data_IF_357407375868
#
_entry.id   IF_357407375868
#
_cell.length_a   1.000
_cell.length_b   1.000
_cell.length_c   1.000
_cell.angle_alpha   90.00
_cell.angle_beta   90.00
_cell.angle_gamma   90.00
#
_symmetry.space_group_name_H-M   'P 1'
#
loop_
_entity.id
_entity.type
_entity.pdbx_description
1 polymer ?
#
# COMPACT_ATOMS: atom_id res chain seq x y z
N UNK A 1 4.18 -9.33 -7.40
CA UNK A 1 4.69 -8.54 -8.46
C UNK A 1 6.26 -8.80 -7.93
N UNK A 2 7.62 -9.03 -9.12
CA UNK A 2 8.28 -9.28 -8.81
C UNK A 2 9.35 -7.82 -8.24
N UNK A 3 10.31 -7.26 -7.71
CA UNK A 3 11.38 -7.04 -7.53
C UNK A 3 11.53 -5.98 -9.14
N UNK A 4 12.02 -6.98 -9.78
CA UNK A 4 11.92 -6.30 -11.34
C UNK A 4 10.64 -4.96 -11.71
N UNK A 5 9.82 -5.94 -11.44
CA UNK A 5 7.98 -5.12 -11.86
C UNK A 5 8.10 -4.17 -10.67
N UNK A 6 8.43 -3.96 -9.47
CA UNK A 6 8.41 -2.90 -8.65
C UNK A 6 9.02 -1.58 -8.93
N UNK A 7 10.10 -1.93 -9.85
CA UNK A 7 11.16 -1.22 -10.27
C UNK A 7 10.69 -0.56 -11.63
N UNK A 8 10.37 -1.55 -12.45
CA UNK A 8 9.32 -0.84 -13.51
C UNK A 8 8.31 -0.12 -12.74
N UNK A 9 7.66 -0.12 -12.08
CA UNK A 9 6.17 0.60 -11.54
C UNK A 9 6.84 1.93 -11.38
N UNK A 10 8.09 1.99 -10.05
CA UNK A 10 9.00 3.58 -9.78
C UNK A 10 8.97 4.35 -11.35
N UNK A 11 9.97 3.60 -12.05
CA UNK A 11 9.78 4.17 -13.47
C UNK A 11 8.52 4.90 -14.00
N UNK A 12 7.55 4.09 -14.44
CA UNK A 12 6.38 4.51 -14.76
C UNK A 12 5.77 5.69 -13.78
N UNK A 13 5.56 5.46 -12.84
CA UNK A 13 5.48 6.71 -11.40
C UNK A 13 6.32 8.13 -11.91
N UNK A 14 7.55 8.42 -12.48
CA UNK A 14 8.42 9.08 -12.52
C UNK A 14 8.03 9.62 -13.86
N UNK A 15 7.54 9.03 -14.83
CA UNK A 15 7.12 9.32 -16.09
C UNK A 15 5.51 9.99 -16.21
N UNK A 16 4.91 9.36 -15.24
CA UNK A 16 3.56 9.84 -15.33
C UNK A 16 3.25 10.95 -13.93
N UNK A 17 4.09 10.92 -13.17
CA UNK A 17 3.62 11.60 -12.28
C UNK A 17 1.93 11.55 -11.43
N UNK A 18 1.55 10.74 -11.28
CA UNK A 18 -0.26 10.43 -11.19
C UNK A 18 -0.69 9.45 -9.99
N UNK A 19 -1.13 9.66 -9.63
CA UNK A 19 -1.62 7.89 -8.80
C UNK A 19 -3.23 7.60 -9.91
N UNK A 20 -3.66 6.65 -9.81
CA UNK A 20 -4.64 6.21 -10.19
C UNK A 20 -5.40 5.20 -9.60
N UNK A 21 -6.79 5.28 -10.29
CA UNK A 21 -7.89 4.28 -9.04
C UNK A 21 -7.66 3.16 -8.11
N UNK A 22 -6.75 2.42 -8.66
CA UNK A 22 -5.96 1.22 -8.52
C UNK A 22 -4.02 1.51 -7.39
N UNK A 23 -3.96 2.83 -7.45
CA UNK A 23 -2.37 3.08 -7.16
C UNK A 23 -2.33 4.29 -5.96
N UNK A 24 -1.99 3.27 -5.12
CA UNK A 24 -1.96 4.62 -4.22
C UNK A 24 -0.41 5.33 -3.82
N UNK A 25 -0.17 6.06 -3.15
CA UNK A 25 1.83 6.41 -3.40
C UNK A 25 1.64 7.09 -1.76
N UNK A 26 3.03 6.54 -1.47
CA UNK A 26 2.79 6.94 -0.19
C UNK A 26 4.58 7.25 -0.03
N UNK A 27 5.05 8.11 0.61
CA UNK A 27 6.38 8.45 1.40
C UNK A 27 7.28 7.07 2.24
N UNK A 28 6.75 7.56 3.32
CA UNK A 28 7.28 6.65 4.11
C UNK A 28 8.52 6.89 4.55
N UNK A 29 9.10 8.08 4.24
CA UNK A 29 10.33 8.53 4.56
C UNK A 29 11.31 8.17 5.80
N UNK A 30 10.21 8.61 6.68
CA UNK A 30 10.70 8.58 8.56
C UNK A 30 9.34 7.67 9.45
N UNK A 31 8.54 7.09 8.78
CA UNK A 31 7.52 6.04 9.46
C UNK A 31 6.64 5.44 8.59
N UNK A 32 5.77 4.57 9.17
CA UNK A 32 4.34 3.90 8.89
C UNK A 32 3.11 4.73 8.61
N UNK A 33 2.44 4.95 7.66
CA UNK A 33 1.70 5.63 7.68
C UNK A 33 0.72 4.67 8.83
N UNK A 34 -0.02 5.63 9.42
CA UNK A 34 -0.33 5.21 10.71
C UNK A 34 -2.44 4.62 10.54
N UNK A 35 -3.01 5.16 9.29
CA UNK A 35 -3.75 5.07 8.87
C UNK A 35 -4.11 4.87 7.62
N UNK A 36 -4.10 3.45 7.33
CA UNK A 36 -3.91 3.07 6.29
C UNK A 36 -5.43 1.74 5.53
N UNK A 37 -6.12 2.11 6.80
CA UNK A 37 -7.52 2.16 6.81
C UNK A 37 -8.57 1.74 5.41
N UNK A 38 -8.72 3.17 4.90
CA UNK A 38 -9.48 3.86 4.00
C UNK A 38 -8.98 3.08 2.94
N UNK A 39 -7.65 2.94 2.81
CA UNK A 39 -7.08 2.56 1.57
C UNK A 39 -7.27 1.26 1.47
N UNK A 40 -7.17 0.35 2.43
CA UNK A 40 -7.34 -0.92 2.82
C UNK A 40 -8.72 -1.27 2.14
N UNK A 41 -9.60 -0.71 2.97
CA UNK A 41 -10.85 -0.88 2.57
C UNK A 41 -11.48 -0.72 1.01
N UNK A 42 -11.23 0.28 0.41
CA UNK A 42 -11.09 1.05 -0.24
C UNK A 42 -10.91 -0.09 -1.84
N UNK A 43 -9.43 -0.33 -1.18
CA UNK A 43 -8.97 -1.61 -2.45
C UNK A 43 -9.59 -2.95 -2.52
N UNK A 44 -9.58 -3.51 -1.16
CA UNK A 44 -10.52 -4.64 -0.82
C UNK A 44 -11.89 -4.87 -1.25
N UNK A 45 -12.31 -3.27 -1.69
CA UNK A 45 -13.71 -3.67 -2.06
C UNK A 45 -14.18 -3.46 -3.45
N UNK A 46 -13.23 -3.72 -4.08
CA UNK A 46 -12.87 -3.55 -5.79
C UNK A 46 -12.15 -5.10 -6.33
N UNK A 47 -12.76 -4.83 -7.72
CA UNK A 47 -12.72 -6.59 -7.83
C UNK A 47 -11.02 -6.55 -8.46
N UNK A 48 -10.67 -5.38 -8.98
CA UNK A 48 -9.07 -5.61 -8.91
C UNK A 48 -8.14 -5.88 -7.97
N UNK A 49 -8.56 -5.35 -6.68
CA UNK A 49 -7.92 -4.96 -5.69
C UNK A 49 -7.23 -3.34 -5.71
N UNK A 50 -6.00 -3.19 -5.46
CA UNK A 50 -5.17 -2.18 -5.88
C UNK A 50 -3.97 -2.62 -4.97
N UNK A 51 -2.84 -1.56 -5.49
CA UNK A 51 -1.20 -1.52 -5.11
C UNK A 51 -1.30 -0.30 -4.13
N UNK A 52 -0.30 -0.15 -3.17
CA UNK A 52 0.13 0.90 -2.83
C UNK A 52 1.68 0.91 -2.78
N UNK A 53 2.26 1.89 -3.03
CA UNK A 53 4.05 1.91 -2.84
C UNK A 53 4.39 2.94 -2.27
N UNK A 54 5.48 2.24 -1.01
CA UNK A 54 6.11 3.47 -0.78
C UNK A 54 7.49 3.46 -0.52
N UNK A 55 7.87 4.82 -0.61
CA UNK A 55 9.12 5.56 -0.35
C UNK A 55 8.87 6.55 -1.43
N UNK A 56 8.16 6.72 -1.78
CA UNK A 56 8.07 8.23 -3.24
C UNK A 56 7.13 9.24 -2.80
N UNK A 57 7.23 10.44 -2.45
CA UNK A 57 7.65 12.03 -1.89
C UNK A 57 6.25 12.00 -2.91
N UNK A 58 5.14 12.08 -3.46
CA UNK A 58 4.18 13.17 -4.35
C UNK A 58 3.92 14.33 -4.06
N UNK A 59 4.09 15.15 -2.78
CA UNK A 59 4.16 16.27 -2.41
C UNK A 59 5.55 16.96 -2.67
N UNK A 60 6.58 15.93 -3.14
CA UNK A 60 7.75 16.91 -3.51
C UNK A 60 8.19 16.36 -4.87
N UNK A 61 7.44 16.46 -5.69
CA UNK A 61 7.33 15.85 -6.89
C UNK A 61 7.89 14.62 -7.57
N UNK A 62 7.21 13.47 -6.33
CA UNK A 62 7.87 12.15 -6.76
C UNK A 62 8.74 11.90 -6.21
N UNK A 63 9.69 12.74 -5.70
CA UNK A 63 10.99 12.64 -4.95
C UNK A 63 10.57 10.71 -4.45
N UNK A 64 12.15 9.84 -5.04
CA UNK A 64 11.99 8.79 -4.89
C UNK A 64 12.93 9.04 -3.77
N UNK A 65 12.38 9.12 -2.41
CA UNK A 65 12.90 8.94 -1.01
C UNK A 65 12.80 7.67 -0.25
N UNK A 66 13.01 6.61 -0.69
CA UNK A 66 12.70 5.58 -0.22
C UNK A 66 12.09 5.34 1.12
N UNK A 67 12.20 3.95 1.64
CA UNK A 67 11.24 3.64 3.46
C UNK A 67 12.51 4.17 4.34
N UNK A 68 11.65 4.35 5.60
CA UNK A 68 12.52 4.92 6.31
C UNK A 68 13.41 3.06 7.33
N UNK A 69 12.54 2.00 7.34
CA UNK A 69 12.87 0.91 7.45
C UNK A 69 11.91 -0.58 6.68
N UNK A 70 12.70 -1.10 5.82
CA UNK A 70 11.52 -2.12 4.92
C UNK A 70 11.34 -3.06 5.78
N UNK A 71 11.86 -3.64 6.84
CA UNK A 71 11.32 -4.65 7.45
C UNK A 71 10.64 -4.23 8.52
N UNK A 72 10.62 -3.07 9.50
CA UNK A 72 9.53 -2.64 10.02
C UNK A 72 8.44 -1.95 9.02
N UNK A 73 8.55 -1.28 8.53
CA UNK A 73 7.20 -1.17 7.50
C UNK A 73 6.41 -2.31 7.04
N UNK A 74 6.97 -3.32 6.92
CA UNK A 74 5.92 -4.52 6.28
C UNK A 74 5.61 -5.31 7.15
N UNK A 75 6.62 -4.89 8.17
CA UNK A 75 5.24 -5.57 9.62
C UNK A 75 3.90 -4.65 9.92
N UNK A 76 4.42 -3.27 10.17
CA UNK A 76 3.58 -2.37 10.16
C UNK A 76 2.25 -2.61 9.35
N UNK A 77 2.46 -2.99 8.20
CA UNK A 77 1.45 -3.18 6.68
C UNK A 77 0.79 -4.13 7.39
N UNK A 78 1.51 -5.29 7.71
CA UNK A 78 0.81 -6.46 8.55
C UNK A 78 -0.33 -6.83 9.86
N UNK A 79 0.33 -5.37 10.24
CA UNK A 79 -0.59 -5.26 11.42
C UNK A 79 -1.70 -4.39 11.07
N UNK A 80 -2.01 -3.64 10.49
CA UNK A 80 -3.10 -2.64 10.03
C UNK A 80 -3.99 -3.62 8.95
N UNK A 81 -3.44 -4.43 8.40
CA UNK A 81 -4.29 -5.42 7.73
C UNK A 81 -4.69 -6.33 8.39
N UNK A 82 -4.35 -6.80 9.62
CA UNK A 82 -5.40 -7.78 10.43
C UNK A 82 -5.87 -7.42 11.05
N UNK A 83 -6.39 -6.04 11.37
CA UNK A 83 -7.51 -5.23 11.77
C UNK A 83 -8.31 -4.88 11.03
N UNK A 84 -8.22 -5.58 9.59
CA UNK A 84 -9.48 -5.05 8.55
C UNK A 84 -10.27 -6.55 9.03
N UNK A 85 -11.91 -6.29 9.33
CA UNK A 85 -12.73 -7.30 8.82
C UNK A 85 -13.72 -7.52 7.45
N UNK A 86 -13.19 -8.35 6.57
CA UNK A 86 -12.27 -9.66 6.66
C UNK A 86 -10.77 -9.16 6.72
N UNK A 87 -9.85 -9.91 7.40
CA UNK A 87 -8.35 -9.49 7.60
C UNK A 87 -8.10 -9.88 5.70
N UNK A 88 -7.12 -8.38 5.56
CA UNK A 88 -6.61 -8.27 4.27
C UNK A 88 -4.86 -8.81 4.36
N UNK A 89 -4.79 -9.88 2.98
CA UNK A 89 -3.76 -10.29 3.31
C UNK A 89 -2.92 -9.44 1.96
N UNK A 90 -2.09 -8.76 2.25
CA UNK A 90 -1.08 -8.47 1.38
C UNK A 90 -0.17 -9.14 0.71
N UNK A 91 0.29 -8.80 -0.70
CA UNK A 91 1.39 -9.30 -1.39
C UNK A 91 2.38 -8.32 -1.05
N UNK A 92 3.45 -8.56 -0.47
CA UNK A 92 4.62 -7.40 0.11
C UNK A 92 5.70 -7.53 -0.70
N UNK A 93 6.32 -6.95 -1.57
CA UNK A 93 7.45 -6.57 -2.51
C UNK A 93 8.40 -5.43 -2.21
N UNK A 94 9.81 -6.20 -2.10
CA UNK A 94 10.60 -5.07 -1.96
C UNK A 94 11.57 -5.44 -2.79
N UNK A 95 12.11 -3.95 -3.14
CA UNK A 95 12.92 -3.36 -4.08
C UNK A 95 14.04 -2.28 -4.06
N UNK A 96 15.34 -2.23 -4.46
CA UNK A 96 15.93 -1.18 -4.19
C UNK A 96 16.78 0.06 -5.70
N UNK A 97 16.84 0.84 -5.28
CA UNK A 97 17.07 2.00 -6.58
C UNK A 97 17.84 2.82 -5.77
N UNK A 98 19.34 3.00 -6.75
CA UNK A 98 19.61 4.06 -5.82
C UNK A 98 20.38 4.28 -4.59
N UNK A 99 20.78 3.38 -3.91
CA UNK A 99 20.92 2.96 -2.72
C UNK A 99 19.75 3.38 -1.56
N UNK A 100 18.54 3.45 -2.03
CA UNK A 100 17.43 3.35 -1.44
C UNK A 100 16.56 1.96 -1.29
N UNK A 101 15.18 1.65 -0.26
CA UNK A 101 14.47 0.50 -0.45
C UNK A 101 13.51 1.07 -0.94
N UNK A 102 12.40 0.31 -1.53
CA UNK A 102 11.33 0.60 -2.00
C UNK A 102 10.01 -0.72 -1.41
N UNK A 103 9.44 -0.30 -0.82
CA UNK A 103 8.16 -1.69 -0.79
C UNK A 103 6.94 -1.39 -1.63
N UNK A 104 6.21 -2.45 -1.94
CA UNK A 104 4.71 -2.42 -2.85
C UNK A 104 3.86 -3.19 -1.82
N UNK A 105 2.94 -3.04 -1.82
CA UNK A 105 1.78 -3.80 -1.15
C UNK A 105 0.90 -3.56 -2.24
N UNK A 106 0.37 -4.95 -2.66
CA UNK A 106 -0.99 -5.47 -3.47
C UNK A 106 -1.78 -5.80 -2.63
N UNK A 107 -3.20 -5.12 -2.68
CA UNK A 107 -4.24 -5.27 -1.76
C UNK A 107 -5.39 -6.47 -2.73
N UNK A 108 -5.30 -7.53 -2.57
CA UNK A 108 -6.67 -8.55 -3.35
C UNK A 108 -7.60 -7.45 -3.28
N UNK A 109 -9.11 -7.92 -4.41
CA UNK A 109 -10.08 -7.90 -3.86
C UNK A 109 -10.85 -8.96 -3.01
N UNK A 110 -11.60 -8.33 -2.54
CA UNK A 110 -12.51 -9.61 -1.70
C UNK A 110 -13.77 -10.24 -2.39
N UNK A 111 -13.82 -11.05 -2.01
CA UNK A 111 -15.40 -11.92 -3.30
C UNK A 111 -16.82 -10.97 -2.65
N UNK A 112 -17.00 -10.98 -3.66
CA UNK A 112 -18.22 -10.16 -2.96
C UNK A 112 -19.17 -10.56 -1.71
N UNK A 113 -19.44 -11.95 -1.36
CA UNK A 113 -20.09 -12.49 -0.43
C UNK A 113 -19.47 -11.73 0.78
N UNK A 114 -18.53 -11.50 0.77
CA UNK A 114 -17.67 -11.40 2.26
C UNK A 114 -17.70 -9.55 2.22
N UNK A 115 -17.79 -9.03 1.19
CA UNK A 115 -17.62 -7.57 1.58
C UNK A 115 -19.16 -6.95 2.17
N UNK A 116 -19.14 -5.51 2.79
CA UNK A 116 -17.89 -4.79 2.87
C UNK A 116 -16.71 -5.22 3.28
N UNK A 117 -15.45 -4.86 3.55
CA UNK A 117 -14.32 -4.83 4.10
C UNK A 117 -14.21 -3.73 5.10
N UNK A 118 -13.84 -3.73 6.34
CA UNK A 118 -13.85 -2.64 7.33
C UNK A 118 -12.68 -2.51 8.25
N UNK A 119 -12.74 -1.27 8.57
CA UNK A 119 -11.85 -1.35 10.16
C UNK A 119 -12.79 -2.09 11.27
N UNK A 120 -11.72 -2.68 11.76
CA UNK A 120 -12.62 -3.64 13.04
C UNK A 120 -13.03 -2.36 14.15
N UNK A 121 -12.40 -1.65 14.51
CA UNK A 121 -12.36 -0.88 15.51
C UNK A 121 -13.12 0.36 15.40
N UNK A 122 -13.50 0.68 14.11
CA UNK A 122 -14.36 1.72 13.84
C UNK A 122 -15.85 0.68 13.44
N UNK A 123 -16.02 0.28 12.15
CA UNK A 123 -17.37 -0.80 11.91
C UNK A 123 -18.37 -1.10 12.67
N UNK A 124 -17.20 -2.52 14.07
CA UNK A 124 -17.80 -2.78 14.75
C UNK A 124 -18.77 -2.05 16.11
N UNK A 125 -18.05 -0.76 16.16
CA UNK A 125 -18.46 0.06 16.98
C UNK A 125 -20.40 0.96 16.93
N UNK A 126 -20.76 0.85 15.56
CA UNK A 126 -21.50 1.57 15.13
C UNK A 126 -22.54 0.57 14.64
N UNK A 127 -22.27 -0.46 14.65
CA UNK A 127 -22.95 -1.74 13.62
C UNK A 127 -23.46 -2.46 14.82
#
# INVERSE_FOLDING_TARGET
MTSDELLELLNYIQKTKCETKNLEIKAAEYGCPTKLYDTLSGFANQDEGGRIVFGVDEKNDYRECGVYDPQDIQQKINDQCHQMEPVVRPLLTVAEKGGKTFVSAEIPGDDLAVRPCFYQGAGRLTG
#
